data_IF_784203869998
#
_entry.id   IF_784203869998
#
_cell.length_a   1.000
_cell.length_b   1.000
_cell.length_c   1.000
_cell.angle_alpha   90.00
_cell.angle_beta   90.00
_cell.angle_gamma   90.00
#
_symmetry.space_group_name_H-M   'P 1'
#
loop_
_entity.id
_entity.type
_entity.pdbx_description
1 polymer ?
#
# COMPACT_ATOMS: atom_id res chain seq x y z
N UNK A 1 3.19 52.62 27.76
CA UNK A 1 4.59 51.35 27.65
C UNK A 1 3.87 49.64 27.72
N UNK A 2 3.37 50.15 29.06
CA UNK A 2 3.42 48.42 29.60
C UNK A 2 2.07 47.74 28.69
N UNK A 3 0.62 48.67 28.04
CA UNK A 3 -0.78 47.92 27.45
C UNK A 3 -0.05 47.67 26.74
N UNK A 4 0.57 47.92 25.79
CA UNK A 4 1.80 47.81 24.60
C UNK A 4 2.17 46.16 24.51
N UNK A 5 3.27 46.41 25.32
CA UNK A 5 3.78 44.88 25.41
C UNK A 5 2.66 43.76 25.94
N UNK A 6 1.34 43.85 26.84
CA UNK A 6 0.61 43.29 26.93
C UNK A 6 0.07 42.54 25.53
N UNK A 7 -0.66 43.21 24.57
CA UNK A 7 -1.27 43.76 23.93
C UNK A 7 -0.52 42.21 22.51
N UNK A 8 0.80 42.43 22.81
CA UNK A 8 1.65 42.24 22.02
C UNK A 8 2.05 40.65 22.18
N UNK A 9 1.56 40.70 23.59
CA UNK A 9 1.99 39.00 23.86
C UNK A 9 0.61 37.88 23.89
N UNK A 10 -0.24 39.02 24.40
CA UNK A 10 -1.77 38.30 23.65
C UNK A 10 -2.19 37.68 22.66
N UNK A 11 -1.46 38.76 21.32
CA UNK A 11 -1.45 38.31 19.87
C UNK A 11 -0.33 37.01 19.29
N UNK A 12 0.36 37.04 20.29
CA UNK A 12 1.84 36.38 20.16
C UNK A 12 1.27 34.43 20.58
N UNK A 13 1.01 34.54 21.87
CA UNK A 13 -0.02 33.40 22.41
C UNK A 13 -1.25 33.15 21.46
N UNK A 14 -1.79 33.49 20.82
CA UNK A 14 -3.23 33.49 20.25
C UNK A 14 -2.46 32.54 18.61
N UNK A 15 -1.23 33.49 17.99
CA UNK A 15 -1.00 32.82 17.00
C UNK A 15 0.19 31.27 17.22
N UNK A 16 0.62 31.37 18.18
CA UNK A 16 1.06 30.04 18.87
C UNK A 16 0.35 28.63 18.96
N UNK A 17 -1.05 28.98 19.22
CA UNK A 17 -2.70 28.36 19.52
C UNK A 17 -3.10 27.74 18.10
N UNK A 18 -2.99 28.49 16.72
CA UNK A 18 -3.20 28.54 15.75
C UNK A 18 -1.83 27.21 14.73
N UNK A 19 -1.04 27.62 15.09
CA UNK A 19 0.03 26.77 14.49
C UNK A 19 0.25 24.96 15.49
N UNK A 20 -1.07 24.68 16.67
CA UNK A 20 -0.36 23.35 17.05
C UNK A 20 -1.95 22.18 16.46
N UNK A 21 -1.70 22.27 14.87
CA UNK A 21 -2.44 21.33 13.96
C UNK A 21 -1.73 20.17 14.49
N UNK A 22 -2.78 19.30 15.01
CA UNK A 22 -2.53 17.75 15.20
C UNK A 22 -3.12 17.06 13.98
N UNK A 23 -1.72 16.81 13.52
CA UNK A 23 -1.85 15.40 12.46
C UNK A 23 -2.26 14.60 12.66
N UNK A 24 -3.46 13.84 11.79
CA UNK A 24 -3.68 12.58 12.09
C UNK A 24 -2.60 11.73 11.38
N UNK A 25 -2.40 10.90 12.36
CA UNK A 25 -1.31 9.59 11.50
C UNK A 25 -2.25 8.96 9.99
N UNK A 26 -1.62 8.98 9.12
CA UNK A 26 -2.16 8.76 7.50
C UNK A 26 -2.43 7.20 7.76
N UNK A 27 -1.88 6.11 8.92
CA UNK A 27 -2.53 4.90 8.82
C UNK A 27 -4.26 4.88 9.52
N UNK A 28 -4.12 5.75 10.05
CA UNK A 28 -5.54 5.99 10.98
C UNK A 28 -6.94 6.39 10.16
N UNK A 29 -5.99 7.41 8.92
CA UNK A 29 -7.01 8.02 8.05
C UNK A 29 -7.18 6.61 6.92
N UNK A 30 -6.52 5.74 6.81
CA UNK A 30 -6.88 4.85 5.88
C UNK A 30 -8.13 3.46 6.29
N UNK A 31 -8.11 3.43 8.00
CA UNK A 31 -9.63 3.04 7.85
C UNK A 31 -10.39 3.81 7.91
N UNK A 32 -10.90 5.16 6.66
CA UNK A 32 -12.12 5.61 6.75
C UNK A 32 -12.12 5.11 4.98
N UNK A 33 -11.35 4.11 4.49
CA UNK A 33 -11.65 3.76 3.23
C UNK A 33 -12.32 2.97 2.97
N UNK A 34 -13.41 3.03 2.46
CA UNK A 34 -14.06 2.12 2.73
C UNK A 34 -15.32 1.44 0.75
N UNK A 35 -16.12 0.22 0.77
CA UNK A 35 -16.34 -0.21 -0.38
C UNK A 35 -17.06 1.32 -0.93
N UNK A 36 -17.09 1.34 -2.14
CA UNK A 36 -17.74 2.15 -2.89
C UNK A 36 -17.19 3.72 -2.89
N UNK A 37 -16.53 4.35 -2.52
CA UNK A 37 -15.94 5.06 -1.99
C UNK A 37 -15.39 5.52 -3.42
N UNK A 38 -15.23 7.01 -3.84
CA UNK A 38 -14.47 7.00 -5.45
C UNK A 38 -13.05 7.30 -5.52
N UNK A 39 -12.69 6.90 -6.29
CA UNK A 39 -10.66 7.42 -6.49
C UNK A 39 -10.75 8.78 -6.16
N UNK A 40 -11.18 9.66 -6.46
CA UNK A 40 -11.10 11.20 -5.71
C UNK A 40 -11.17 10.89 -3.78
N UNK A 41 -12.19 10.55 -3.56
CA UNK A 41 -12.33 10.55 -1.81
C UNK A 41 -11.12 9.50 -1.12
N UNK A 42 -10.73 8.70 -2.17
CA UNK A 42 -9.44 8.12 -1.39
C UNK A 42 -8.27 8.98 -1.64
N UNK A 43 -8.24 9.15 -2.63
CA UNK A 43 -7.01 10.07 -3.06
C UNK A 43 -6.80 11.46 -1.58
N UNK A 44 -8.23 12.29 -1.64
CA UNK A 44 -8.56 12.92 -0.34
C UNK A 44 -8.04 12.52 0.91
N UNK A 45 -8.21 11.17 1.08
CA UNK A 45 -8.35 10.64 2.64
C UNK A 45 -6.94 10.22 3.16
N UNK A 46 -6.15 9.79 2.20
CA UNK A 46 -4.86 8.99 2.00
C UNK A 46 -4.13 9.64 1.38
N UNK A 47 -4.05 10.32 0.26
CA UNK A 47 -3.08 10.47 -0.36
C UNK A 47 -2.77 9.57 -1.97
N UNK A 48 -1.69 10.05 -2.23
CA UNK A 48 -0.96 9.27 -3.60
C UNK A 48 -0.69 7.71 -3.32
N UNK A 49 -1.06 6.65 -4.17
CA UNK A 49 -0.75 5.58 -3.15
C UNK A 49 0.97 5.39 -3.86
N UNK A 50 1.80 4.41 -2.72
CA UNK A 50 3.06 4.07 -2.61
C UNK A 50 3.39 3.38 -4.37
N UNK A 51 2.71 2.36 -4.75
CA UNK A 51 2.51 1.62 -6.19
C UNK A 51 0.52 1.04 -6.45
N UNK A 52 0.82 1.22 -7.79
CA UNK A 52 -0.21 1.42 -8.91
C UNK A 52 -0.26 0.09 -9.79
N UNK A 53 -1.09 -0.55 -9.63
CA UNK A 53 -1.42 -1.58 -11.01
C UNK A 53 -2.38 -1.61 -11.52
N UNK A 54 -2.81 -2.02 -12.98
CA UNK A 54 -3.78 -2.29 -13.58
C UNK A 54 -4.07 -3.84 -13.77
N UNK A 55 -4.81 -4.58 -13.63
CA UNK A 55 -4.71 -5.62 -14.53
C UNK A 55 -6.66 -6.65 -14.47
N UNK A 56 -7.15 -7.11 -15.58
CA UNK A 56 -8.14 -7.01 -15.96
C UNK A 56 -9.41 -6.19 -15.57
N UNK A 57 -9.11 -4.59 -16.15
CA UNK A 57 -10.08 -3.48 -15.66
C UNK A 57 -9.66 -3.26 -14.28
N UNK A 58 -9.83 -4.07 -13.30
CA UNK A 58 -9.53 -3.72 -11.70
C UNK A 58 -8.01 -2.82 -11.89
N UNK A 59 -8.36 -1.89 -10.92
CA UNK A 59 -7.01 -1.05 -10.54
C UNK A 59 -6.79 -1.43 -9.22
N UNK A 60 -5.49 -1.77 -9.08
CA UNK A 60 -5.19 -2.05 -7.21
C UNK A 60 -3.65 -0.73 -6.97
N UNK A 61 -4.52 -0.32 -5.93
CA UNK A 61 -3.40 0.50 -5.09
C UNK A 61 -2.84 -0.05 -4.51
N UNK A 62 -1.56 0.31 -3.81
CA UNK A 62 -1.01 -0.09 -2.36
C UNK A 62 -0.64 1.05 -1.82
N UNK A 63 -0.67 0.90 -0.73
CA UNK A 63 -0.49 2.36 0.44
C UNK A 63 0.99 1.50 1.45
N UNK A 64 1.67 1.87 1.77
CA UNK A 64 2.93 1.20 2.84
C UNK A 64 2.82 2.56 3.73
N UNK A 65 2.79 1.79 4.73
CA UNK A 65 2.87 2.17 6.14
C UNK A 65 4.34 1.95 7.08
N UNK A 66 4.64 2.95 7.93
CA UNK A 66 5.91 2.86 8.28
C UNK A 66 5.26 2.88 9.67
N UNK A 67 5.18 1.76 10.94
CA UNK A 67 5.03 1.82 12.61
C UNK A 67 6.28 1.54 13.06
N UNK A 68 7.48 2.68 13.74
CA UNK A 68 8.54 1.72 14.00
C UNK A 68 9.19 0.87 12.72
N UNK A 69 9.87 0.00 13.89
CA UNK A 69 10.01 -1.41 12.86
C UNK A 69 9.66 -1.98 11.99
N UNK A 70 7.72 -2.32 11.73
CA UNK A 70 6.79 -2.80 11.33
C UNK A 70 6.97 -2.07 10.14
N UNK A 71 6.31 -2.72 8.82
CA UNK A 71 5.78 -1.90 7.45
C UNK A 71 4.19 -2.87 7.24
N UNK A 72 3.18 -1.98 7.07
CA UNK A 72 2.30 -2.48 7.09
C UNK A 72 1.65 -2.30 5.55
N UNK A 73 1.43 -3.27 4.78
CA UNK A 73 0.96 -2.82 3.27
C UNK A 73 -0.77 -2.93 3.35
N UNK A 74 -1.16 -2.05 2.97
CA UNK A 74 -2.90 -2.00 2.49
C UNK A 74 -2.90 -1.52 1.03
N UNK A 75 -3.84 -2.14 0.35
CA UNK A 75 -4.19 -2.65 -0.88
C UNK A 75 -6.28 -1.85 -0.76
N UNK A 76 -6.11 -1.41 -1.70
CA UNK A 76 -7.62 -0.97 -2.57
C UNK A 76 -7.64 -1.46 -3.72
N UNK A 77 -8.60 -1.71 -3.89
CA UNK A 77 -9.28 -2.20 -5.43
C UNK A 77 -10.18 -1.51 -6.08
N UNK A 78 -10.15 -0.97 -7.21
CA UNK A 78 -11.45 -0.16 -7.94
C UNK A 78 -11.46 -0.89 -9.26
N UNK A 79 -13.22 -1.04 -9.28
CA UNK A 79 -13.73 -1.20 -10.97
C UNK A 79 -14.33 0.34 -10.76
N UNK A 80 -14.66 0.30 -12.28
CA UNK A 80 -15.14 1.70 -12.51
C UNK A 80 -15.24 2.56 -11.77
N UNK A 81 -13.67 3.12 -11.16
CA UNK A 81 -13.08 4.11 -10.78
C UNK A 81 -13.87 4.23 -9.04
N UNK A 82 -14.66 2.91 -8.30
CA UNK A 82 -15.20 2.71 -7.35
C UNK A 82 -14.18 1.93 -6.64
N UNK A 83 -14.28 1.95 -5.21
CA UNK A 83 -13.26 0.97 -4.18
C UNK A 83 -14.28 -0.13 -4.29
N UNK A 84 -13.80 -1.39 -4.77
CA UNK A 84 -14.85 -2.62 -4.55
C UNK A 84 -14.00 -3.58 -3.39
N UNK A 85 -12.75 -3.42 -2.86
CA UNK A 85 -11.93 -4.01 -2.16
C UNK A 85 -11.15 -3.22 -1.42
N UNK A 86 -11.05 -3.32 0.19
CA UNK A 86 -10.04 -3.25 0.45
C UNK A 86 -9.25 -4.20 1.73
N UNK A 87 -8.27 -4.80 1.51
CA UNK A 87 -7.25 -5.43 2.14
C UNK A 87 -5.84 -5.50 2.57
N UNK A 88 -5.15 -6.20 3.77
CA UNK A 88 -4.04 -5.94 3.77
C UNK A 88 -2.88 -7.07 2.82
N UNK A 89 -2.21 -6.12 1.76
CA UNK A 89 -1.23 -6.41 0.38
C UNK A 89 -0.76 -7.31 1.19
N UNK A 90 -0.71 -8.87 0.05
CA UNK A 90 -0.18 -10.06 0.35
C UNK A 90 1.47 -9.75 -0.45
N UNK A 91 2.01 -8.84 -0.14
CA UNK A 91 3.38 -8.03 -0.48
C UNK A 91 4.70 -8.74 -0.32
N UNK A 92 5.36 -8.98 -1.04
CA UNK A 92 7.30 -9.42 -0.70
C UNK A 92 7.36 -9.11 0.72
N UNK A 93 7.31 -7.79 1.17
CA UNK A 93 7.48 -7.47 2.50
C UNK A 93 6.38 -7.90 3.42
N UNK A 94 5.22 -8.15 3.17
CA UNK A 94 4.39 -8.98 4.29
C UNK A 94 5.23 -10.57 4.33
N UNK A 95 5.43 -10.87 3.34
CA UNK A 95 6.27 -12.46 3.62
C UNK A 95 7.60 -12.38 4.02
N UNK A 96 8.72 -11.14 3.74
CA UNK A 96 9.84 -11.17 4.30
C UNK A 96 9.89 -11.09 6.17
N UNK A 97 8.71 -10.03 6.32
CA UNK A 97 8.61 -10.17 7.96
C UNK A 97 7.53 -11.52 8.44
N UNK A 98 7.21 -12.07 7.64
CA UNK A 98 6.75 -12.70 8.49
C UNK A 98 7.26 -14.09 8.54
N UNK A 99 8.95 -14.56 7.63
CA UNK A 99 9.26 -15.40 7.61
C UNK A 99 10.20 -15.17 8.77
N UNK A 100 11.11 -13.94 9.00
CA UNK A 100 11.44 -13.06 10.06
C UNK A 100 11.34 -13.23 11.47
N UNK A 101 9.46 -13.42 11.24
CA UNK A 101 8.99 -13.22 12.45
C UNK A 101 9.44 -15.34 13.53
N UNK A 102 9.43 -15.99 12.42
CA UNK A 102 9.32 -17.46 12.45
C UNK A 102 10.59 -17.59 13.54
N UNK A 103 9.75 -18.58 14.57
CA UNK A 103 10.59 -18.57 15.82
C UNK A 103 11.37 -19.89 15.73
N UNK A 104 10.89 -20.75 14.84
CA UNK A 104 11.34 -21.95 14.10
C UNK A 104 11.98 -22.41 13.02
N UNK A 105 13.06 -23.10 12.44
CA UNK A 105 13.24 -23.12 11.11
C UNK A 105 11.85 -23.90 10.26
N UNK A 106 11.30 -24.98 11.12
CA UNK A 106 9.91 -25.39 10.58
C UNK A 106 9.29 -24.61 10.39
N UNK A 107 8.88 -23.13 11.06
CA UNK A 107 7.60 -22.69 10.91
C UNK A 107 8.62 -21.87 9.17
N UNK A 108 9.48 -21.45 9.75
CA UNK A 108 10.35 -21.13 8.47
C UNK A 108 9.85 -21.63 7.21
N UNK A 109 10.27 -22.73 7.21
CA UNK A 109 10.14 -23.64 5.63
C UNK A 109 8.79 -23.94 5.63
N UNK A 110 7.76 -23.76 6.44
CA UNK A 110 6.45 -23.65 6.07
C UNK A 110 5.70 -22.74 5.37
N UNK A 111 6.44 -21.71 5.84
CA UNK A 111 5.86 -20.53 5.54
C UNK A 111 6.53 -20.27 3.69
N UNK A 112 7.57 -20.22 3.68
CA UNK A 112 8.41 -20.51 2.25
C UNK A 112 7.50 -21.19 1.27
N UNK A 113 7.11 -22.22 1.52
CA UNK A 113 6.72 -23.59 0.85
C UNK A 113 5.08 -22.80 0.43
N UNK A 114 4.38 -22.62 1.26
CA UNK A 114 3.16 -21.74 1.01
C UNK A 114 3.48 -20.69 0.61
N UNK A 115 4.43 -19.67 0.55
CA UNK A 115 4.33 -18.41 -0.45
C UNK A 115 4.41 -18.85 -1.66
N UNK A 116 4.95 -20.12 -2.43
CA UNK A 116 5.33 -20.38 -3.72
C UNK A 116 4.24 -20.30 -4.19
N UNK A 117 3.77 -19.66 -5.39
CA UNK A 117 2.65 -19.56 -6.29
C UNK A 117 2.70 -21.10 -6.78
N UNK A 118 1.67 -21.37 -6.42
CA UNK A 118 1.46 -23.17 -7.53
C UNK A 118 1.65 -23.18 -8.93
N UNK A 119 2.66 -23.65 -9.73
CA UNK A 119 3.46 -23.82 -10.91
C UNK A 119 2.68 -23.94 -11.97
N UNK A 120 1.33 -23.82 -11.96
CA UNK A 120 -0.09 -23.42 -12.61
C UNK A 120 -0.43 -22.23 -13.55
N UNK A 121 -0.21 -21.22 -12.78
CA UNK A 121 0.04 -20.10 -13.39
C UNK A 121 1.19 -19.73 -14.32
N UNK A 122 1.13 -20.05 -15.69
CA UNK A 122 1.47 -19.49 -16.29
C UNK A 122 3.67 -19.49 -16.99
N UNK A 123 4.43 -20.77 -16.39
CA UNK A 123 5.11 -20.62 -17.30
C UNK A 123 5.51 -20.79 -18.92
N UNK A 124 5.49 -19.65 -19.61
CA UNK A 124 5.47 -19.96 -21.07
C UNK A 124 6.70 -20.27 -21.47
N UNK A 125 6.97 -21.55 -21.92
CA UNK A 125 8.12 -22.18 -22.14
C UNK A 125 8.69 -21.47 -23.53
N UNK A 126 9.66 -20.57 -23.35
CA UNK A 126 10.45 -19.79 -24.09
C UNK A 126 11.84 -20.66 -25.04
N UNK A 127 11.23 -21.58 -25.16
CA UNK A 127 12.17 -22.53 -25.78
C UNK A 127 11.01 -23.04 -27.41
N UNK A 128 10.75 -22.41 -28.03
CA UNK A 128 9.89 -22.29 -29.41
C UNK A 128 11.05 -22.25 -30.30
N UNK A 129 12.12 -22.56 -30.24
CA UNK A 129 13.22 -23.09 -31.60
C UNK A 129 12.32 -23.44 -32.81
N UNK A 130 11.96 -22.33 -33.86
CA UNK A 130 11.03 -22.83 -35.28
C UNK A 130 12.33 -23.50 -35.99
N UNK A 131 11.70 -24.81 -35.91
CA UNK A 131 12.25 -25.74 -37.04
C UNK A 131 11.98 -25.30 -38.66
N UNK A 132 12.99 -24.66 -39.22
CA UNK A 132 12.54 -24.47 -40.88
C UNK A 132 12.11 -25.74 -41.52
N UNK A 133 11.08 -25.88 -41.60
CA UNK A 133 10.75 -27.35 -42.94
C UNK A 133 11.60 -26.66 -44.24
N UNK A 134 12.01 -28.25 -44.72
CA UNK A 134 12.71 -27.79 -45.74
C UNK A 134 11.66 -27.99 -46.99
N UNK A 135 11.43 -27.16 -47.91
CA UNK A 135 10.78 -27.29 -49.10
C UNK A 135 10.94 -28.25 -50.08
N UNK A 136 10.21 -29.06 -50.46
CA UNK A 136 10.51 -30.28 -51.17
C UNK A 136 9.87 -29.62 -52.43
N UNK A 137 10.86 -29.81 -53.69
CA UNK A 137 11.35 -29.57 -54.88
C UNK A 137 10.60 -30.85 -55.47
#
# INVERSE_FOLDING_TARGET
>A
MLKSFLSVATMSCLISLLLSSCTTPLHVAFERVEVGHEKADVLELVGSPNRTRRWKGVDEWTYIFYSGHQIVEKEVKFEDGKVVAVQNAKGQHSLEQQLLKAKTMQEYESKVRSSRPSADEGFQDLNGEDEPSEEQK
#
